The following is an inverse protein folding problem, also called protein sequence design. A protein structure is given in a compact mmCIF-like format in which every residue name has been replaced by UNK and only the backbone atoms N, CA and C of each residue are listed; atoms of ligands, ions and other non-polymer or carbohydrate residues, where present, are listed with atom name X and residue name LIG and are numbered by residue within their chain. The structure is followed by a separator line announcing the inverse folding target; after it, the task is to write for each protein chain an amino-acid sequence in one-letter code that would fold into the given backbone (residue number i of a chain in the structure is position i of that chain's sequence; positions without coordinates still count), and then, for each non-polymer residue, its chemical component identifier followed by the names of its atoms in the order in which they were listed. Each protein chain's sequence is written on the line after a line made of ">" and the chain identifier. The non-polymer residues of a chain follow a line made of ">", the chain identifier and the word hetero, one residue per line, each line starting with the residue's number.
data_IF_597733050345
#
_entry.id   IF_597733050345
#
_cell.length_a   1.000
_cell.length_b   1.000
_cell.length_c   1.000
_cell.angle_alpha   90.00
_cell.angle_beta   90.00
_cell.angle_gamma   90.00
#
_symmetry.space_group_name_H-M   'P 1'
#
loop_
_entity.id
_entity.type
_entity.pdbx_description
1 polymer ?
#
# COMPACT_ATOMS: atom_id res chain seq x y z
N UNK A 1 17.27 -6.08 -23.85
CA UNK A 1 16.77 -5.75 -25.36
C UNK A 1 16.80 -6.83 -26.29
N UNK A 2 18.14 -7.18 -26.32
CA UNK A 2 18.75 -7.48 -27.39
C UNK A 2 17.84 -9.11 -27.98
N UNK A 3 18.43 -9.59 -26.89
CA UNK A 3 17.52 -11.17 -26.42
C UNK A 3 15.93 -11.23 -27.16
N UNK A 4 15.02 -10.25 -26.29
CA UNK A 4 13.67 -10.00 -26.86
C UNK A 4 13.32 -9.73 -28.22
N UNK A 5 14.07 -8.83 -28.71
CA UNK A 5 14.21 -8.90 -30.30
C UNK A 5 14.30 -9.64 -31.33
N UNK A 6 15.60 -10.47 -30.91
CA UNK A 6 15.98 -11.70 -31.90
C UNK A 6 14.35 -13.08 -31.15
N UNK A 7 14.06 -12.93 -30.24
CA UNK A 7 13.32 -13.97 -30.06
C UNK A 7 11.85 -13.21 -30.81
N UNK A 8 11.07 -12.16 -30.52
CA UNK A 8 10.16 -12.25 -31.54
C UNK A 8 10.36 -12.07 -32.89
N UNK A 9 11.47 -11.66 -32.89
CA UNK A 9 11.81 -11.97 -34.79
C UNK A 9 12.08 -13.58 -35.22
N UNK A 10 12.59 -14.20 -34.37
CA UNK A 10 12.19 -15.91 -34.71
C UNK A 10 11.20 -16.57 -34.18
N UNK A 11 9.63 -15.75 -33.44
CA UNK A 11 8.41 -15.98 -33.56
C UNK A 11 7.90 -16.05 -34.46
N UNK A 12 8.11 -14.33 -35.52
CA UNK A 12 7.50 -13.95 -36.48
C UNK A 12 8.13 -15.46 -37.89
N UNK A 13 9.20 -15.35 -38.12
CA UNK A 13 9.87 -15.97 -39.05
C UNK A 13 9.39 -17.34 -39.07
N UNK A 14 9.54 -18.14 -37.54
CA UNK A 14 8.70 -19.66 -37.64
C UNK A 14 7.34 -19.71 -37.43
N UNK A 15 6.50 -18.54 -37.61
CA UNK A 15 4.87 -18.59 -38.00
C UNK A 15 3.95 -19.07 -36.47
N UNK A 16 5.26 -19.15 -35.11
CA UNK A 16 4.97 -19.55 -33.67
C UNK A 16 3.42 -19.11 -33.04
N UNK A 17 2.57 -20.05 -32.73
CA UNK A 17 1.10 -19.61 -32.43
C UNK A 17 1.66 -18.59 -31.14
N UNK A 18 0.44 -18.15 -30.44
CA UNK A 18 0.96 -17.72 -29.02
C UNK A 18 0.89 -18.10 -27.75
N UNK A 19 1.47 -19.60 -27.81
CA UNK A 19 1.64 -20.48 -27.09
C UNK A 19 3.48 -20.31 -27.18
N UNK A 20 4.12 -19.74 -27.92
CA UNK A 20 5.02 -18.85 -27.89
C UNK A 20 5.01 -17.59 -27.05
N UNK A 21 5.80 -17.66 -26.01
CA UNK A 21 5.90 -16.09 -25.11
C UNK A 21 7.48 -16.11 -25.38
N UNK A 22 8.14 -15.02 -26.66
CA UNK A 22 9.18 -14.58 -26.03
C UNK A 22 9.92 -13.95 -25.26
N UNK A 23 9.12 -13.57 -23.89
CA UNK A 23 9.65 -13.09 -22.83
C UNK A 23 9.86 -14.48 -22.02
N UNK A 24 8.81 -15.18 -21.79
CA UNK A 24 9.07 -16.52 -20.67
C UNK A 24 10.10 -17.14 -21.17
N UNK A 25 10.63 -17.35 -22.76
CA UNK A 25 11.53 -17.49 -23.20
C UNK A 25 13.07 -17.06 -22.95
N UNK A 26 13.29 -15.72 -23.33
CA UNK A 26 14.00 -15.27 -22.56
C UNK A 26 14.22 -15.20 -21.33
N UNK A 27 13.32 -15.38 -20.32
CA UNK A 27 13.45 -15.18 -18.45
C UNK A 27 14.37 -16.37 -18.59
N UNK A 28 13.91 -17.18 -19.30
CA UNK A 28 14.24 -19.17 -18.76
C UNK A 28 15.87 -19.37 -19.47
N UNK A 29 16.39 -18.44 -20.41
CA UNK A 29 17.74 -19.06 -21.11
C UNK A 29 18.85 -17.74 -20.37
N UNK A 30 18.31 -16.86 -20.06
CA UNK A 30 19.07 -16.05 -18.82
C UNK A 30 19.51 -16.42 -17.57
N UNK A 31 20.43 -16.28 -16.73
CA UNK A 31 21.21 -17.06 -15.65
C UNK A 31 20.37 -16.65 -14.53
N UNK A 32 20.27 -17.03 -13.87
CA UNK A 32 19.49 -17.20 -12.51
C UNK A 32 20.13 -15.79 -11.49
N UNK A 33 21.30 -15.76 -11.51
CA UNK A 33 22.14 -14.76 -10.76
C UNK A 33 23.19 -13.89 -11.83
N UNK A 34 23.92 -12.46 -11.59
CA UNK A 34 24.56 -12.21 -11.94
C UNK A 34 26.11 -12.60 -12.52
N UNK A 35 26.98 -12.79 -13.15
CA UNK A 35 28.02 -13.27 -13.44
C UNK A 35 28.77 -13.02 -12.47
N UNK A 36 29.08 -11.62 -11.86
CA UNK A 36 29.78 -10.75 -11.22
C UNK A 36 30.02 -10.77 -9.74
N UNK A 37 28.32 -11.50 -9.59
CA UNK A 37 27.78 -11.67 -7.77
C UNK A 37 26.71 -12.74 -7.80
N UNK A 38 26.93 -13.82 -7.51
CA UNK A 38 25.90 -14.93 -7.46
C UNK A 38 24.92 -14.60 -6.31
N UNK A 39 25.12 -13.59 -5.68
CA UNK A 39 24.08 -13.23 -4.74
C UNK A 39 22.84 -11.93 -5.16
N UNK A 40 23.33 -11.83 -6.63
CA UNK A 40 22.43 -10.91 -7.08
C UNK A 40 21.70 -11.53 -7.84
N UNK A 41 20.77 -12.21 -7.10
CA UNK A 41 19.76 -13.09 -8.67
C UNK A 41 18.92 -12.13 -9.43
N UNK A 42 18.62 -12.77 -10.86
CA UNK A 42 17.18 -12.26 -11.39
C UNK A 42 16.74 -11.48 -11.53
N UNK A 43 15.52 -10.58 -11.69
CA UNK A 43 14.24 -10.06 -11.83
C UNK A 43 13.55 -9.66 -12.79
N UNK A 44 12.72 -9.89 -12.77
CA UNK A 44 11.84 -8.83 -13.88
C UNK A 44 11.20 -8.32 -13.34
N UNK A 45 11.04 -6.18 -13.43
CA UNK A 45 10.60 -5.16 -13.11
C UNK A 45 10.11 -4.33 -14.13
N UNK A 46 9.07 -3.92 -14.13
CA UNK A 46 8.36 -2.89 -15.19
C UNK A 46 8.50 -3.17 -16.20
N UNK A 47 8.61 -4.35 -16.74
CA UNK A 47 8.61 -4.82 -18.14
C UNK A 47 10.17 -5.01 -18.66
N UNK A 48 11.26 -4.69 -17.83
CA UNK A 48 12.84 -5.05 -17.68
C UNK A 48 13.23 -5.84 -17.04
N UNK A 49 14.82 -6.74 -17.52
CA UNK A 49 15.13 -7.61 -16.49
C UNK A 49 16.27 -6.84 -16.12
N UNK A 50 16.41 -7.59 -14.52
CA UNK A 50 17.08 -6.98 -14.46
C UNK A 50 18.12 -7.94 -13.04
N UNK A 51 19.12 -7.64 -12.92
CA UNK A 51 20.00 -8.36 -11.57
C UNK A 51 20.10 -7.24 -10.46
N UNK A 52 19.48 -7.33 -9.67
CA UNK A 52 19.58 -6.02 -8.61
C UNK A 52 19.05 -6.41 -6.99
N UNK A 53 20.11 -6.44 -6.09
CA UNK A 53 19.55 -6.04 -4.51
C UNK A 53 18.77 -5.75 -4.61
N UNK A 54 17.48 -6.15 -3.22
CA UNK A 54 16.19 -5.80 -3.40
C UNK A 54 16.41 -5.53 -1.26
N UNK A 55 15.73 -4.15 -1.31
CA UNK A 55 15.55 -3.56 0.36
C UNK A 55 14.43 -2.86 -0.08
N UNK A 56 13.78 -2.88 1.65
CA UNK A 56 12.69 -2.49 2.12
C UNK A 56 13.04 -0.93 2.75
N UNK A 57 12.22 -0.04 2.54
CA UNK A 57 12.00 1.25 3.20
C UNK A 57 10.89 1.58 3.72
N UNK A 58 11.11 2.18 5.08
CA UNK A 58 9.93 2.46 6.06
C UNK A 58 9.71 4.56 6.35
N UNK A 59 9.25 4.98 5.68
CA UNK A 59 8.80 6.36 6.40
C UNK A 59 7.76 6.97 7.14
N UNK A 60 8.22 7.76 8.05
CA UNK A 60 6.70 8.20 8.66
C UNK A 60 6.20 9.10 7.60
N UNK A 61 5.12 9.85 7.89
CA UNK A 61 4.14 10.56 6.88
C UNK A 61 4.32 11.93 7.13
N UNK A 62 6.41 12.21 7.52
CA UNK A 62 6.64 13.67 6.72
C UNK A 62 7.58 13.05 5.91
N UNK A 63 8.13 11.73 5.10
CA UNK A 63 8.60 11.31 4.54
C UNK A 63 10.41 10.66 5.34
N UNK A 64 10.33 11.31 6.47
CA UNK A 64 11.66 10.94 7.36
C UNK A 64 11.73 9.30 7.49
N UNK A 65 12.66 9.09 7.33
CA UNK A 65 13.36 7.89 7.10
C UNK A 65 13.76 6.94 8.27
N UNK A 66 12.20 5.55 9.03
CA UNK A 66 12.57 5.21 9.88
C UNK A 66 13.11 3.21 10.15
N UNK A 67 13.05 3.09 9.11
CA UNK A 67 13.61 1.87 8.96
C UNK A 67 14.37 1.22 7.45
N UNK A 68 15.46 0.80 7.27
CA UNK A 68 15.73 -0.10 5.65
C UNK A 68 16.02 -1.42 6.24
N UNK A 69 15.25 -2.21 5.64
CA UNK A 69 15.19 -3.34 5.65
C UNK A 69 16.21 -4.25 4.53
N UNK A 70 17.47 -4.86 4.14
CA UNK A 70 18.16 -5.09 3.18
C UNK A 70 17.53 -6.49 3.00
N UNK A 71 16.93 -6.74 1.88
CA UNK A 71 16.50 -8.67 1.61
C UNK A 71 17.45 -9.59 1.41
N UNK A 72 18.34 -9.64 2.02
CA UNK A 72 19.28 -10.86 1.82
C UNK A 72 19.13 -12.29 2.57
N UNK A 73 20.15 -13.06 2.27
CA UNK A 73 20.01 -14.78 3.05
C UNK A 73 19.46 -14.24 4.40
N UNK A 74 20.22 -13.37 4.95
CA UNK A 74 20.02 -13.10 6.67
C UNK A 74 18.51 -12.95 6.66
N UNK A 75 18.34 -12.09 6.12
CA UNK A 75 16.90 -11.81 6.64
C UNK A 75 15.68 -12.94 5.86
N UNK A 76 16.06 -13.52 5.00
CA UNK A 76 14.74 -14.44 4.56
C UNK A 76 15.31 -15.62 5.66
N UNK A 77 16.50 -16.00 6.28
CA UNK A 77 16.95 -17.33 7.28
C UNK A 77 16.14 -16.72 8.65
N UNK A 78 15.91 -14.85 8.90
CA UNK A 78 15.22 -14.73 9.86
C UNK A 78 13.59 -15.03 9.72
N UNK A 79 13.52 -14.74 8.48
CA UNK A 79 11.77 -15.13 8.04
C UNK A 79 11.71 -15.96 7.13
N UNK A 80 11.34 -17.10 7.44
CA UNK A 80 11.17 -18.72 6.96
C UNK A 80 9.67 -18.50 6.50
N UNK A 81 8.53 -17.88 6.73
CA UNK A 81 7.38 -17.74 6.43
C UNK A 81 7.60 -17.02 4.95
N UNK A 82 8.83 -16.51 4.93
CA UNK A 82 8.40 -15.79 3.29
C UNK A 82 9.52 -16.87 2.39
N UNK A 83 8.43 -17.49 1.45
CA UNK A 83 8.39 -18.52 0.41
C UNK A 83 8.55 -17.70 -0.97
N UNK A 84 9.89 -17.96 -0.63
CA UNK A 84 10.96 -18.20 -2.05
C UNK A 84 10.42 -18.95 -3.06
N UNK A 85 9.48 -18.78 -3.93
CA UNK A 85 8.88 -19.84 -4.96
C UNK A 85 10.41 -19.95 -6.05
N UNK A 86 10.15 -21.11 -6.24
CA UNK A 86 11.50 -21.78 -7.31
C UNK A 86 11.29 -20.69 -8.62
N UNK A 87 12.02 -20.67 -9.26
CA UNK A 87 12.65 -19.72 -10.60
C UNK A 87 11.12 -20.69 -11.52
N UNK A 88 9.69 -19.91 -11.94
CA UNK A 88 9.13 -20.69 -13.13
C UNK A 88 9.66 -20.07 -14.21
N UNK A 89 9.62 -20.49 -15.80
CA UNK A 89 9.71 -19.56 -16.80
C UNK A 89 8.66 -18.05 -17.04
N UNK A 90 8.26 -17.84 -15.81
CA UNK A 90 7.17 -16.91 -16.10
C UNK A 90 7.64 -15.84 -15.06
N UNK A 91 8.01 -14.48 -16.19
CA UNK A 91 8.92 -13.71 -15.16
C UNK A 91 7.78 -13.12 -14.65
N UNK A 92 6.48 -12.25 -15.06
CA UNK A 92 5.78 -11.75 -14.34
C UNK A 92 5.39 -12.10 -12.79
N UNK A 93 5.42 -13.45 -12.91
CA UNK A 93 4.88 -14.47 -11.52
C UNK A 93 6.80 -14.59 -10.53
N UNK A 94 7.62 -14.77 -11.10
CA UNK A 94 8.82 -14.64 -10.81
C UNK A 94 9.35 -13.86 -10.26
N UNK A 95 8.39 -12.86 -9.43
CA UNK A 95 9.17 -11.88 -8.89
C UNK A 95 10.04 -12.93 -7.10
N UNK A 96 11.12 -11.98 -7.45
CA UNK A 96 12.37 -13.01 -6.71
C UNK A 96 11.84 -12.76 -4.88
N UNK A 97 11.31 -11.81 -4.54
CA UNK A 97 10.36 -11.24 -3.34
C UNK A 97 9.66 -10.54 -3.70
N UNK A 98 8.19 -10.96 -3.75
CA UNK A 98 7.28 -10.01 -4.29
C UNK A 98 7.19 -9.05 -2.96
N UNK A 99 6.44 -7.18 -3.17
CA UNK A 99 6.76 -6.55 -1.90
C UNK A 99 5.82 -7.25 -1.12
N UNK A 100 4.59 -7.43 -1.35
CA UNK A 100 3.34 -7.91 -0.35
C UNK A 100 3.78 -8.87 0.60
N UNK A 101 5.00 -9.87 0.09
CA UNK A 101 5.27 -11.00 0.80
C UNK A 101 6.75 -10.72 2.10
N UNK A 102 7.54 -9.45 1.64
CA UNK A 102 8.02 -8.56 2.60
C UNK A 102 7.51 -7.68 3.69
N UNK A 103 6.30 -6.93 3.66
CA UNK A 103 5.79 -6.18 4.10
C UNK A 103 5.63 -6.60 5.36
N UNK A 104 4.80 -7.62 6.06
CA UNK A 104 4.63 -7.68 7.38
C UNK A 104 5.77 -8.14 8.28
N UNK A 105 6.69 -9.14 7.36
CA UNK A 105 7.68 -9.05 8.45
C UNK A 105 8.65 -7.88 8.38
N UNK A 106 8.82 -6.95 7.58
CA UNK A 106 9.54 -5.34 7.92
C UNK A 106 8.89 -4.89 9.19
N UNK A 107 7.44 -4.84 9.27
CA UNK A 107 7.10 -3.96 9.72
C UNK A 107 6.71 -4.53 10.90
N UNK A 108 6.65 -5.94 11.24
CA UNK A 108 6.89 -6.65 12.54
C UNK A 108 8.56 -6.22 13.09
N UNK A 109 9.51 -6.44 12.15
CA UNK A 109 11.09 -6.57 12.78
C UNK A 109 10.94 -4.77 13.28
N UNK A 110 10.34 -3.94 12.60
CA UNK A 110 10.62 -2.08 12.66
C UNK A 110 10.07 -2.30 13.67
N UNK A 111 8.44 -2.86 14.59
CA UNK A 111 8.03 -2.03 15.27
C UNK A 111 8.82 -2.88 16.59
N UNK A 112 8.75 -4.15 16.63
CA UNK A 112 10.05 -4.58 17.99
C UNK A 112 11.19 -4.11 18.01
N UNK A 113 11.29 -3.26 16.80
CA UNK A 113 13.21 -2.64 17.29
C UNK A 113 12.79 -1.42 17.96
N UNK A 114 11.73 -0.64 17.79
CA UNK A 114 11.17 0.41 18.54
C UNK A 114 9.90 0.58 19.01
N UNK A 115 9.64 0.26 20.24
CA UNK A 115 8.67 0.00 20.59
C UNK A 115 7.65 1.44 21.15
N UNK A 116 8.54 2.22 21.51
CA UNK A 116 7.20 3.48 21.49
C UNK A 116 6.29 3.97 20.46
N UNK A 117 7.14 3.59 19.01
CA UNK A 117 6.98 3.75 18.10
C UNK A 117 5.48 3.00 17.66
N UNK A 118 4.45 3.99 17.92
CA UNK A 118 3.00 3.38 18.08
C UNK A 118 1.94 4.13 16.53
N UNK A 119 2.18 3.69 15.23
CA UNK A 119 1.38 4.35 14.34
C UNK A 119 0.32 3.86 14.14
N UNK A 120 -0.69 4.78 14.19
CA UNK A 120 -2.34 4.87 14.09
C UNK A 120 -2.26 4.48 12.24
N UNK A 121 -1.70 4.75 12.02
CA UNK A 121 -2.11 4.56 10.30
C UNK A 121 -1.26 3.99 9.46
N UNK A 122 -1.44 2.98 8.43
CA UNK A 122 -0.66 2.95 7.16
C UNK A 122 -1.30 3.21 6.11
N UNK A 123 -0.02 3.47 5.21
CA UNK A 123 -0.16 3.82 3.74
C UNK A 123 0.83 3.06 2.62
N UNK A 124 -0.36 2.17 1.87
CA UNK A 124 0.54 1.25 0.98
C UNK A 124 -0.04 2.09 -0.68
N UNK A 125 0.66 0.96 -1.81
CA UNK A 125 0.34 0.97 -2.35
C UNK A 125 -0.65 -0.28 -2.79
N UNK A 126 -1.25 -0.02 -4.16
CA UNK A 126 -2.19 -1.23 -4.20
C UNK A 126 -1.31 -2.55 -4.44
N UNK A 127 -0.71 -3.25 -4.84
CA UNK A 127 0.42 -3.81 -4.32
C UNK A 127 0.22 -4.99 -3.39
N UNK A 128 -0.29 -3.73 -2.22
CA UNK A 128 -0.24 -4.70 -0.87
C UNK A 128 -1.82 -4.87 -0.44
N UNK A 129 -3.19 -4.30 -1.47
CA UNK A 129 -4.46 -5.52 -1.79
C UNK A 129 -4.40 -6.62 -1.53
N UNK A 130 -4.26 -7.22 -0.52
CA UNK A 130 -4.46 -8.39 -0.08
C UNK A 130 -5.37 -9.21 1.66
N UNK A 131 -6.32 -9.76 1.64
CA UNK A 131 -6.72 -9.97 2.47
C UNK A 131 -6.11 -9.90 4.07
N UNK A 132 -5.57 -10.85 3.73
CA UNK A 132 -3.98 -11.44 4.74
C UNK A 132 -3.21 -10.30 5.27
N UNK A 133 -2.78 -9.05 4.35
CA UNK A 133 -2.56 -8.23 4.69
C UNK A 133 -3.40 -7.05 5.37
N UNK A 134 -4.44 -6.99 5.15
CA UNK A 134 -5.32 -6.20 6.16
C UNK A 134 -5.42 -6.87 7.47
N UNK A 135 -5.41 -8.20 7.44
CA UNK A 135 -5.93 -8.81 8.79
C UNK A 135 -4.70 -8.72 9.48
N UNK A 136 -3.50 -8.30 9.14
CA UNK A 136 -2.10 -8.79 9.65
C UNK A 136 -2.21 -7.18 10.17
N UNK A 137 -2.00 -5.98 9.51
CA UNK A 137 -2.36 -4.91 9.96
C UNK A 137 -3.11 -4.52 10.59
N UNK A 138 -4.54 -4.69 10.77
CA UNK A 138 -5.40 -4.15 11.83
C UNK A 138 -5.37 -4.93 12.58
N UNK A 139 -5.73 -6.45 12.59
CA UNK A 139 -5.43 -7.27 14.03
C UNK A 139 -4.48 -7.38 14.70
N UNK A 140 -2.98 -7.66 13.90
CA UNK A 140 -2.32 -7.97 14.62
C UNK A 140 -1.73 -6.98 15.11
N UNK A 141 -0.91 -6.11 13.91
CA UNK A 141 -0.19 -5.02 14.02
C UNK A 141 -0.92 -3.71 14.72
N UNK A 142 -2.16 -4.04 15.02
CA UNK A 142 -3.21 -3.29 15.79
C UNK A 142 -3.40 -1.93 15.20
N UNK A 143 -2.87 -1.48 14.01
CA UNK A 143 -3.72 -0.50 13.10
C UNK A 143 -4.87 0.28 13.11
N UNK A 144 -5.33 1.76 13.35
CA UNK A 144 -6.54 1.52 12.88
C UNK A 144 -7.26 1.92 12.08
N UNK A 145 -6.59 2.05 10.77
CA UNK A 145 -6.48 2.57 9.44
C UNK A 145 -5.69 1.93 8.37
N UNK A 146 -5.77 1.58 7.61
CA UNK A 146 -5.39 0.96 6.55
C UNK A 146 -5.64 1.78 5.08
N UNK A 147 -4.84 3.09 4.85
CA UNK A 147 -4.94 2.95 2.90
C UNK A 147 -4.03 2.46 1.79
N UNK A 148 -4.91 1.47 1.25
CA UNK A 148 -4.03 0.48 0.49
C UNK A 148 -5.33 0.98 -0.72
N UNK A 149 -5.00 1.37 -1.76
CA UNK A 149 -6.10 1.47 -3.11
C UNK A 149 -6.16 -0.36 -3.16
N UNK A 150 -7.32 -0.45 -4.04
CA UNK A 150 -8.12 -1.36 -4.51
C UNK A 150 -7.02 -2.15 -5.62
N UNK A 151 -7.08 -3.61 -6.10
CA UNK A 151 -6.36 -3.49 -7.04
C UNK A 151 -7.04 -4.20 -8.06
N UNK A 152 -8.47 -5.02 -7.28
CA UNK A 152 -9.30 -5.44 -8.10
C UNK A 152 -10.42 -4.97 -7.58
N UNK A 153 -12.06 -5.04 -8.75
CA UNK A 153 -12.96 -4.30 -7.80
C UNK A 153 -13.47 -5.37 -6.46
N UNK A 154 -14.11 -4.89 -5.20
CA UNK A 154 -14.87 -5.77 -4.41
C UNK A 154 -16.06 -5.97 -4.82
N UNK A 155 -16.35 -7.80 -5.23
CA UNK A 155 -17.33 -8.25 -5.79
C UNK A 155 -18.07 -7.93 -4.88
N UNK A 156 -19.24 -7.50 -4.85
CA UNK A 156 -20.32 -7.37 -3.81
C UNK A 156 -21.14 -8.80 -4.73
N UNK A 157 -21.16 -10.14 -4.19
CA UNK A 157 -22.52 -10.75 -4.30
C UNK A 157 -23.71 -10.02 -4.06
N UNK A 158 -25.01 -10.33 -4.72
CA UNK A 158 -26.31 -10.11 -4.56
C UNK A 158 -27.01 -9.82 -3.37
N UNK A 159 -26.11 -9.13 -2.15
CA UNK A 159 -26.93 -9.11 -1.00
C UNK A 159 -28.25 -7.55 -1.14
N UNK A 160 -29.00 -7.83 -0.16
CA UNK A 160 -29.20 -6.62 0.15
C UNK A 160 -28.53 -5.23 0.75
N UNK A 161 -27.81 -4.84 0.48
CA UNK A 161 -27.15 -3.85 0.58
C UNK A 161 -25.98 -3.78 -0.92
N UNK A 162 -26.48 -3.20 -1.90
CA UNK A 162 -25.87 -2.62 -2.82
C UNK A 162 -24.48 -1.95 -2.81
N UNK A 163 -23.39 -1.96 -3.31
CA UNK A 163 -21.90 -1.63 -2.67
C UNK A 163 -21.63 -0.95 -4.17
N UNK A 164 -20.82 0.34 -4.34
CA UNK A 164 -20.21 0.63 -4.99
C UNK A 164 -18.73 0.66 -5.46
N UNK A 165 -18.47 1.66 -6.51
CA UNK A 165 -16.78 0.68 -6.61
C UNK A 165 -15.87 1.07 -5.28
N UNK A 166 -16.50 1.74 -4.50
CA UNK A 166 -15.09 2.13 -3.18
C UNK A 166 -15.80 1.28 -1.62
N UNK A 167 -17.04 0.30 -2.16
CA UNK A 167 -17.87 -0.93 -0.92
C UNK A 167 -18.19 0.71 -0.32
N UNK A 168 -19.05 1.44 -0.63
CA UNK A 168 -19.74 2.11 0.06
C UNK A 168 -21.40 1.81 -0.01
N UNK A 169 -22.02 1.16 0.45
CA UNK A 169 -23.44 1.05 0.25
C UNK A 169 -24.03 2.31 -0.54
N UNK A 170 -25.30 1.95 -1.09
CA UNK A 170 -25.87 2.87 -2.30
C UNK A 170 -27.39 2.42 -1.85
N UNK A 171 -28.17 3.69 -2.12
CA UNK A 171 -29.83 3.50 -1.99
C UNK A 171 -30.25 2.04 -2.76
N UNK A 172 -30.78 1.70 -2.11
CA UNK A 172 -31.75 0.77 -2.78
C UNK A 172 -32.31 0.64 -3.78
N UNK A 173 -33.19 1.65 -4.35
CA UNK A 173 -33.96 2.17 -5.03
C UNK A 173 -33.28 2.95 -6.22
N UNK A 174 -31.83 3.62 -6.14
CA UNK A 174 -31.54 4.37 -6.90
C UNK A 174 -29.70 3.94 -6.40
N UNK A 175 -29.00 3.18 -7.17
CA UNK A 175 -27.41 3.00 -7.27
C UNK A 175 -26.59 3.90 -7.37
N UNK A 176 -27.15 5.01 -7.99
CA UNK A 176 -26.39 6.03 -8.31
C UNK A 176 -25.86 6.65 -7.40
N UNK A 177 -26.55 6.85 -5.91
CA UNK A 177 -26.47 7.73 -4.69
C UNK A 177 -26.12 7.07 -3.58
N UNK A 178 -24.87 7.45 -3.46
CA UNK A 178 -24.23 6.58 -1.72
C UNK A 178 -24.76 7.32 -0.65
N UNK A 179 -24.66 6.16 0.34
CA UNK A 179 -24.99 6.86 1.29
C UNK A 179 -24.13 7.35 2.43
N UNK A 180 -24.44 8.08 3.24
CA UNK A 180 -23.92 9.11 4.11
C UNK A 180 -23.07 8.05 4.96
N UNK A 181 -21.96 8.38 5.42
CA UNK A 181 -21.05 8.17 6.33
C UNK A 181 -21.73 8.90 7.88
N UNK A 182 -22.40 8.12 8.88
CA UNK A 182 -22.51 8.86 10.17
C UNK A 182 -21.17 8.04 11.00
N UNK A 183 -20.69 8.68 11.92
CA UNK A 183 -20.29 8.43 13.36
C UNK A 183 -21.10 7.19 13.87
N UNK A 184 -19.88 6.00 13.84
CA UNK A 184 -20.86 4.88 15.18
C UNK A 184 -20.27 5.17 16.35
N UNK A 185 -21.07 5.35 17.38
CA UNK A 185 -20.54 5.18 18.86
C UNK A 185 -20.76 3.48 19.45
N UNK A 186 -20.79 2.68 18.39
CA UNK A 186 -20.73 1.38 18.81
C UNK A 186 -19.05 0.59 18.69
N UNK A 187 -18.83 0.05 20.36
CA UNK A 187 -17.73 -0.71 20.04
C UNK A 187 -17.93 -2.23 20.14
N UNK A 188 -17.61 -2.29 19.26
CA UNK A 188 -17.00 -4.09 18.73
C UNK A 188 -16.56 -4.59 19.81
N UNK A 189 -16.95 -6.22 20.24
CA UNK A 189 -15.74 -7.24 21.06
C UNK A 189 -14.58 -6.85 20.48
N UNK A 190 -14.53 -6.73 18.88
CA UNK A 190 -13.22 -6.72 18.01
C UNK A 190 -12.72 -5.77 18.23
N UNK A 191 -13.05 -4.15 19.36
CA UNK A 191 -12.49 -3.00 19.32
C UNK A 191 -12.44 -2.51 17.96
N UNK A 192 -12.95 -2.72 16.80
CA UNK A 192 -13.11 -1.97 15.44
C UNK A 192 -14.45 -1.25 15.99
N UNK A 193 -15.11 0.07 15.42
CA UNK A 193 -15.58 0.44 15.17
C UNK A 193 -16.80 -0.16 14.09
N UNK A 194 -18.11 -0.32 14.15
CA UNK A 194 -18.60 -0.30 12.68
C UNK A 194 -18.98 0.96 12.23
N UNK A 195 -19.35 0.35 10.69
CA UNK A 195 -19.84 1.77 10.35
C UNK A 195 -21.33 1.69 9.87
N UNK A 196 -21.50 2.83 10.24
CA UNK A 196 -23.12 3.75 9.85
C UNK A 196 -22.97 4.28 8.62
N UNK A 197 -23.94 3.74 7.39
CA UNK A 197 -24.44 4.45 6.78
C UNK A 197 -26.07 4.85 6.73
N UNK A 198 -26.73 6.13 5.91
CA UNK A 198 -27.30 6.39 6.68
C UNK A 198 -27.99 7.01 5.20
N UNK A 199 -29.80 7.29 4.91
CA UNK A 199 -29.90 7.29 3.56
C UNK A 199 -29.79 9.26 3.24
N UNK A 200 -28.95 8.85 2.06
CA UNK A 200 -28.49 10.38 1.54
C UNK A 200 -29.40 11.50 1.49
N UNK A 201 -30.95 11.01 1.22
CA UNK A 201 -31.95 12.67 1.40
C UNK A 201 -32.28 12.29 3.08
N UNK A 202 -31.60 12.48 3.78
CA UNK A 202 -31.96 11.85 5.62
C UNK A 202 -31.48 13.46 6.18
N UNK A 203 -32.15 14.34 6.38
CA UNK A 203 -31.88 15.74 7.35
C UNK A 203 -31.88 15.54 8.67
N UNK A 204 -30.98 15.74 9.65
CA UNK A 204 -31.55 16.32 10.85
C UNK A 204 -32.77 17.06 11.02
N UNK A 205 -33.92 17.16 11.63
CA UNK A 205 -35.07 18.41 11.82
C UNK A 205 -34.94 18.26 13.42
N UNK A 206 -35.06 19.71 13.94
CA UNK A 206 -34.99 20.04 15.33
C UNK A 206 -36.59 20.52 15.31
N UNK A 207 -37.24 19.48 16.29
CA UNK A 207 -38.57 20.03 16.77
C UNK A 207 -38.63 21.17 18.00
N UNK A 208 -38.83 22.15 17.75
CA UNK A 208 -39.00 23.22 18.36
C UNK A 208 -39.80 22.90 20.27
N UNK A 209 -41.01 22.38 20.34
CA UNK A 209 -41.68 21.60 21.32
C UNK A 209 -40.85 20.73 22.10
N UNK A 210 -40.61 19.73 21.52
CA UNK A 210 -39.95 18.65 22.26
C UNK A 210 -38.50 18.70 22.38
N UNK A 211 -37.92 20.22 22.17
CA UNK A 211 -36.61 20.64 22.12
C UNK A 211 -35.33 19.71 21.78
N UNK A 212 -36.15 18.78 20.96
CA UNK A 212 -35.43 17.39 20.32
C UNK A 212 -35.12 17.73 18.81
N UNK A 213 -33.73 16.93 17.95
CA UNK A 213 -33.31 16.26 16.73
C UNK A 213 -34.08 15.23 16.56
N UNK A 214 -34.90 14.74 15.61
CA UNK A 214 -34.88 14.12 15.13
C UNK A 214 -34.43 14.00 13.82
N UNK A 215 -33.72 12.81 13.25
CA UNK A 215 -33.26 12.28 11.95
C UNK A 215 -34.62 12.01 10.78
N UNK A 216 -34.57 12.54 9.74
CA UNK A 216 -35.83 12.56 8.90
C UNK A 216 -35.84 12.53 7.72
N UNK A 217 -36.32 11.52 6.53
CA UNK A 217 -35.57 11.32 5.32
C UNK A 217 -36.80 12.15 4.16
N UNK A 218 -36.72 12.58 3.48
CA UNK A 218 -37.07 13.34 2.16
C UNK A 218 -37.45 13.28 1.17
N UNK A 219 -36.85 11.40 1.25
CA UNK A 219 -37.06 10.51 0.01
C UNK A 219 -38.95 11.18 -0.97
N UNK A 220 -38.70 11.59 -1.73
CA UNK A 220 -40.37 11.09 -2.47
C UNK A 220 -40.70 9.75 -2.85
N UNK A 221 -39.92 8.83 -2.81
CA UNK A 221 -40.02 7.55 -3.22
C UNK A 221 -39.22 6.96 -1.87
N UNK A 222 -39.82 6.40 -0.45
CA UNK A 222 -39.10 5.58 0.56
C UNK A 222 -38.70 4.44 -0.40
N UNK A 223 -37.64 3.68 0.06
CA UNK A 223 -37.09 2.89 0.34
C UNK A 223 -37.69 1.81 1.63
N UNK A 224 -37.69 2.35 2.54
CA UNK A 224 -38.50 1.69 3.67
C UNK A 224 -39.49 2.69 4.19
N UNK A 225 -40.24 1.53 5.30
CA UNK A 225 -41.29 2.82 6.00
C UNK A 225 -40.55 3.28 7.09
N UNK A 226 -39.29 3.56 7.42
CA UNK A 226 -38.69 3.88 8.63
C UNK A 226 -38.95 5.28 8.21
N UNK A 227 -38.80 6.18 9.19
CA UNK A 227 -38.90 7.80 9.28
C UNK A 227 -37.84 8.50 8.92
N UNK A 228 -36.92 7.80 9.52
CA UNK A 228 -35.28 8.27 9.23
C UNK A 228 -34.78 7.56 7.38
N UNK A 229 -35.67 6.99 6.99
CA UNK A 229 -35.07 6.16 5.84
C UNK A 229 -34.11 4.94 6.74
N UNK A 230 -33.49 3.75 4.77
CA UNK A 230 -32.40 2.74 5.19
C UNK A 230 -31.25 2.74 6.03
N UNK A 231 -30.87 2.63 6.63
CA UNK A 231 -29.47 2.31 7.08
C UNK A 231 -29.15 0.59 7.19
N UNK A 232 -27.73 1.15 6.71
CA UNK A 232 -26.82 0.13 6.50
C UNK A 232 -25.75 -0.06 8.27
N UNK A 233 -25.63 -1.03 9.13
CA UNK A 233 -24.29 -1.48 10.16
C UNK A 233 -23.73 -2.20 9.18
N UNK A 234 -22.73 -1.74 8.92
CA UNK A 234 -21.37 -2.69 8.32
C UNK A 234 -20.45 -2.49 9.58
N UNK A 235 -19.96 -4.39 9.38
CA UNK A 235 -19.30 -4.89 10.63
C UNK A 235 -17.74 -5.17 9.81
N UNK A 236 -16.81 -4.01 10.10
CA UNK A 236 -15.30 -4.17 8.99
C UNK A 236 -14.86 -5.64 9.14
N UNK A 237 -15.29 -6.67 10.42
CA UNK A 237 -14.20 -7.42 10.42
C UNK A 237 -15.12 -8.74 9.55
N UNK A 238 -15.73 -8.68 8.97
CA UNK A 238 -16.64 -9.29 7.75
C UNK A 238 -15.80 -9.11 6.55
N UNK A 239 -15.29 -7.77 6.46
CA UNK A 239 -14.31 -7.31 5.23
C UNK A 239 -13.37 -6.35 5.40
N UNK A 240 -12.38 -6.70 6.13
CA UNK A 240 -11.11 -6.04 6.30
C UNK A 240 -10.57 -5.11 5.44
N UNK A 241 -10.50 -5.59 3.89
CA UNK A 241 -10.36 -5.22 2.64
C UNK A 241 -11.33 -4.07 2.36
N UNK A 242 -12.64 -4.31 2.21
CA UNK A 242 -13.63 -3.45 1.94
C UNK A 242 -13.75 -2.52 3.00
N UNK A 243 -13.50 -2.81 4.23
CA UNK A 243 -13.49 -1.35 5.32
C UNK A 243 -11.97 -1.19 6.37
N UNK A 244 -11.13 -1.10 5.46
CA UNK A 244 -9.62 -1.27 6.76
C UNK A 244 -9.61 0.33 7.61
N UNK A 245 -10.62 0.37 7.92
CA UNK A 245 -11.29 1.84 9.21
C UNK A 245 -11.24 3.21 8.66
N UNK A 246 -11.49 2.92 7.04
CA UNK A 246 -11.90 4.16 6.63
C UNK A 246 -12.56 4.24 5.43
N UNK A 247 -13.41 4.59 4.80
CA UNK A 247 -14.08 4.87 3.34
C UNK A 247 -13.48 5.36 2.21
N UNK A 248 -13.43 4.81 1.66
CA UNK A 248 -12.45 4.87 0.25
C UNK A 248 -13.16 6.13 -0.70
N UNK A 249 -12.88 6.89 -1.39
CA UNK A 249 -13.42 8.13 -2.07
C UNK A 249 -13.47 9.17 -0.79
N UNK A 250 -13.86 9.17 0.16
CA UNK A 250 -13.93 10.27 0.88
C UNK A 250 -13.29 11.07 0.50
N UNK A 251 -13.22 12.30 1.33
CA UNK A 251 -12.23 13.39 1.30
C UNK A 251 -11.14 13.20 2.17
N UNK A 252 -11.31 12.72 3.49
CA UNK A 252 -10.62 11.70 4.39
C UNK A 252 -9.70 11.39 3.91
N UNK A 253 -10.03 10.02 2.78
CA UNK A 253 -9.26 9.15 1.91
C UNK A 253 -7.99 9.98 0.97
N UNK A 254 -8.74 10.99 -0.03
CA UNK A 254 -8.61 11.20 -0.74
C UNK A 254 -6.75 12.80 -0.09
N UNK A 255 -7.47 13.14 0.79
CA UNK A 255 -6.78 13.96 1.65
C UNK A 255 -5.21 13.44 2.01
N UNK A 256 -5.70 12.41 2.65
CA UNK A 256 -4.70 11.15 3.78
C UNK A 256 -3.73 10.87 2.60
N UNK A 257 -4.03 10.17 1.79
CA UNK A 257 -3.28 8.98 0.65
C UNK A 257 -2.65 9.77 0.18
N UNK A 258 -2.62 11.68 -0.16
CA UNK A 258 -1.69 11.97 -0.99
C UNK A 258 -0.49 12.33 0.09
N UNK A 259 -0.15 12.28 1.56
CA UNK A 259 0.82 11.58 1.87
C UNK A 259 1.92 10.63 1.14
N UNK A 260 1.29 9.71 0.85
CA UNK A 260 2.21 8.31 0.30
C UNK A 260 3.81 9.52 -0.46
N UNK A 261 3.03 10.27 -1.50
CA UNK A 261 3.90 10.82 -1.61
C UNK A 261 5.24 11.01 -1.21
N UNK A 262 5.34 11.36 0.01
CA UNK A 262 6.69 11.28 0.96
C UNK A 262 7.69 10.38 0.74
N UNK A 263 7.32 9.06 0.72
CA UNK A 263 8.12 7.89 0.37
C UNK A 263 8.90 7.80 -0.72
N UNK A 264 8.03 8.30 -2.22
CA UNK A 264 8.82 8.79 -3.42
C UNK A 264 10.04 9.76 -3.40
N UNK A 265 9.22 10.75 -2.97
CA UNK A 265 10.36 12.08 -2.10
C UNK A 265 11.35 11.50 -1.42
N UNK A 266 11.46 10.28 -0.19
CA UNK A 266 12.53 10.10 0.22
C UNK A 266 13.31 8.90 -0.75
N UNK A 267 12.91 8.23 -1.67
CA UNK A 267 13.29 7.06 -2.41
C UNK A 267 14.31 7.95 -3.15
N UNK A 268 13.54 9.26 -3.80
CA UNK A 268 14.31 10.61 -5.19
C UNK A 268 15.36 10.79 -4.47
N UNK A 269 15.47 11.46 -2.92
CA UNK A 269 16.16 12.11 -2.54
C UNK A 269 17.39 10.49 -2.14
N UNK A 270 17.30 9.84 -1.75
CA UNK A 270 18.36 8.71 -1.96
C UNK A 270 19.19 8.15 -2.73
N UNK A 271 18.47 8.41 -4.26
CA UNK A 271 18.56 7.98 -5.33
C UNK A 271 19.95 9.51 -5.78
N UNK A 272 19.57 10.23 -5.85
CA UNK A 272 19.67 11.98 -6.14
C UNK A 272 21.09 12.47 -5.41
N UNK A 273 20.26 12.73 -3.96
CA UNK A 273 20.90 13.18 -3.13
C UNK A 273 21.70 12.73 -2.69
N UNK A 274 21.76 11.99 -2.21
CA UNK A 274 22.71 11.16 -1.42
C UNK A 274 23.73 10.20 -2.06
N UNK A 275 23.20 10.56 -4.05
CA UNK A 275 24.36 9.54 -4.74
C UNK A 275 23.75 8.01 -4.70
N UNK A 276 22.95 7.59 -5.04
CA UNK A 276 23.11 6.06 -4.45
C UNK A 276 22.78 5.36 -6.07
N UNK A 277 22.16 6.05 -6.81
CA UNK A 277 21.72 6.01 -7.86
C UNK A 277 23.15 5.84 -9.28
N UNK A 278 23.88 6.54 -8.50
CA UNK A 278 25.41 6.53 -9.33
C UNK A 278 26.57 6.20 -8.56
N UNK A 279 26.37 5.17 -7.76
CA UNK A 279 27.33 4.14 -6.95
C UNK A 279 28.12 3.25 -8.33
N UNK A 280 29.33 3.35 -7.70
CA UNK A 280 30.32 2.56 -8.89
C UNK A 280 30.33 1.06 -7.81
N UNK A 281 29.61 0.87 -6.20
CA UNK A 281 29.69 -0.40 -5.64
C UNK A 281 28.94 -1.61 -6.33
N UNK A 282 29.61 -3.09 -6.06
CA UNK A 282 28.51 -3.46 -6.44
C UNK A 282 28.86 -5.28 -5.42
N UNK A 283 29.36 -4.74 -4.69
CA UNK A 283 29.07 -6.21 -3.70
C UNK A 283 27.99 -5.51 -2.47
N UNK A 284 27.25 -6.57 -1.86
CA UNK A 284 26.24 -6.63 -0.80
C UNK A 284 26.67 -5.61 0.30
N UNK A 285 27.78 -5.73 0.94
CA UNK A 285 28.27 -5.16 2.10
C UNK A 285 28.23 -3.59 2.31
N UNK A 286 29.18 -3.37 1.07
CA UNK A 286 28.89 -1.95 0.64
C UNK A 286 27.53 -1.30 -0.01
N UNK A 287 26.63 -2.08 -0.51
CA UNK A 287 25.59 -0.94 -0.73
C UNK A 287 24.96 -1.02 0.54
N UNK A 288 24.48 -1.90 1.49
CA UNK A 288 24.03 -1.73 2.86
C UNK A 288 24.51 -0.68 3.34
N UNK A 289 25.80 -0.54 3.68
CA UNK A 289 26.69 0.50 3.94
C UNK A 289 26.41 1.94 3.55
N UNK A 290 26.07 2.34 2.50
CA UNK A 290 25.48 3.68 1.37
C UNK A 290 24.28 3.56 1.62
N UNK A 291 23.24 2.63 1.87
CA UNK A 291 22.13 3.03 2.30
C UNK A 291 21.50 3.61 3.83
N UNK A 292 22.32 2.77 4.58
CA UNK A 292 22.23 2.90 5.80
C UNK A 292 23.16 4.54 6.37
N UNK A 293 24.26 5.06 5.26
CA UNK A 293 24.90 6.15 5.42
C UNK A 293 23.70 7.32 4.88
N UNK A 294 23.08 7.04 4.05
CA UNK A 294 21.95 7.84 3.34
C UNK A 294 21.09 8.32 4.30
N UNK A 295 20.61 6.85 5.09
CA UNK A 295 19.32 7.41 6.09
C UNK A 295 19.79 8.00 6.84
N UNK A 296 21.26 7.92 7.90
CA UNK A 296 21.80 8.93 8.41
C UNK A 296 21.90 10.23 8.39
N UNK A 297 22.15 10.32 6.62
CA UNK A 297 22.26 11.71 6.12
C UNK A 297 21.19 12.66 6.33
N UNK A 298 19.96 12.30 5.61
CA UNK A 298 18.32 12.51 5.80
C UNK A 298 18.16 12.46 7.30
N UNK A 299 18.51 12.01 8.15
CA UNK A 299 18.03 12.11 9.59
C UNK A 299 18.43 13.62 10.12
N UNK A 300 19.98 13.60 10.12
CA UNK A 300 21.32 14.95 10.14
C UNK A 300 20.27 16.30 9.75
N UNK A 301 19.70 15.59 8.20
CA UNK A 301 19.48 16.86 7.54
C UNK A 301 18.20 17.29 8.39
N UNK A 302 16.93 16.46 8.61
CA UNK A 302 15.72 16.67 9.75
C UNK A 302 16.39 17.57 11.05
N UNK A 303 17.59 17.17 11.40
CA UNK A 303 17.38 17.65 13.15
C UNK A 303 18.11 19.41 12.45
N UNK A 304 18.66 19.36 11.65
CA UNK A 304 19.34 20.79 11.11
C UNK A 304 18.47 21.68 11.04
N UNK A 305 17.05 21.22 9.69
CA UNK A 305 16.02 21.64 9.49
C UNK A 305 15.65 22.10 10.84
N UNK A 306 15.23 21.28 11.50
CA UNK A 306 14.53 21.60 13.07
C UNK A 306 14.96 22.76 13.86
N UNK A 307 16.62 22.50 14.05
CA UNK A 307 17.08 23.61 14.84
C UNK A 307 17.31 25.15 13.93
N UNK A 308 17.34 25.51 12.87
CA UNK A 308 17.25 26.72 12.18
C UNK A 308 15.67 27.37 12.00
N UNK A 309 14.57 26.05 12.43
CA UNK A 309 13.08 26.64 12.26
C UNK A 309 13.07 26.77 10.97
N UNK A 310 13.44 25.98 9.58
CA UNK A 310 13.37 25.67 8.00
C UNK A 310 12.58 24.59 8.22
N UNK A 311 11.21 23.78 8.68
CA UNK A 311 10.94 22.37 8.64
C UNK A 311 10.65 22.53 6.65
N UNK A 312 10.60 23.63 6.08
CA UNK A 312 10.88 23.64 4.90
C UNK A 312 11.54 22.55 4.38
N UNK A 313 12.53 22.70 4.74
CA UNK A 313 13.97 21.66 4.49
C UNK A 313 14.42 20.65 4.94
N UNK A 314 13.22 19.77 5.61
CA UNK A 314 13.11 18.68 6.13
C UNK A 314 13.71 17.01 5.17
N UNK A 315 13.58 17.56 4.15
CA UNK A 315 14.12 16.33 3.19
C UNK A 315 15.12 17.13 2.15
N UNK A 316 15.57 17.96 2.27
CA UNK A 316 15.99 18.70 1.22
C UNK A 316 17.67 19.07 1.88
N UNK A 317 18.57 18.55 1.50
CA UNK A 317 20.18 18.82 1.88
C UNK A 317 21.00 19.89 1.15
N UNK A 318 20.37 20.50 0.56
CA UNK A 318 20.71 21.28 -1.06
C UNK A 318 20.97 22.69 0.05
N UNK A 319 19.40 23.30 0.33
CA UNK A 319 19.49 24.63 0.56
C UNK A 319 20.21 24.82 2.14
N UNK A 320 20.69 23.84 2.97
CA UNK A 320 21.65 24.06 4.14
C UNK A 320 22.85 23.56 4.05
N UNK A 321 23.71 23.73 2.97
CA UNK A 321 25.00 23.68 2.71
C UNK A 321 25.03 24.95 1.58
N UNK A 322 24.14 25.32 1.16
CA UNK A 322 24.73 26.87 0.17
C UNK A 322 24.34 27.82 1.38
#
# INVERSE_FOLDING_TARGET
>A
NRIIKQLKTFKKLNGLGDSYDPYKAAYGAMPSHANANPTVQQMYINGHFCYAFKFGLVTNGLGIVRNISFYNKNFLKAHPDIVVEKKSNSPDEDKSLADAKALIPVLKDFLKKHPMINPKIFLGDAAFDSIEIYSCLLQELKFEKAYIPLKTKIVSEESDCPLNEDAVPCCPHDHSLPMKRESSKSHLRSGIPTMKFVCPKMKWVYNKETKKSKRKTFCEDPCTKSSCGRMFYIYPEKNLRAYPGTVRGSQEWNCTYKIRSAIEKSIENFKHSCCIAERRTQNEKTLHADLLLAGITQLITAVIANKIHRHEYIKSLKPLIA
#
